data_IF_133155779854
#
_entry.id   IF_133155779854
#
_cell.length_a   1.000
_cell.length_b   1.000
_cell.length_c   1.000
_cell.angle_alpha   90.00
_cell.angle_beta   90.00
_cell.angle_gamma   90.00
#
_symmetry.space_group_name_H-M   'P 1'
#
loop_
_entity.id
_entity.type
_entity.pdbx_description
1 polymer ?
#
# COMPACT_ATOMS: atom_id res chain seq x y z
N UNK A 1 13.67 -71.06 -26.80
CA UNK A 1 13.02 -72.62 -26.62
C UNK A 1 11.27 -72.33 -26.44
N UNK A 2 10.09 -71.95 -27.25
CA UNK A 2 9.60 -72.81 -27.38
C UNK A 2 8.57 -73.63 -26.03
N UNK A 3 7.45 -73.42 -25.97
CA UNK A 3 5.78 -73.79 -26.89
C UNK A 3 4.66 -72.65 -26.55
N UNK A 4 4.38 -71.90 -26.87
CA UNK A 4 3.25 -71.83 -28.00
C UNK A 4 2.19 -73.15 -28.13
N UNK A 5 1.04 -72.49 -27.97
CA UNK A 5 -0.32 -72.99 -28.50
C UNK A 5 -1.61 -71.88 -28.06
N UNK A 6 -1.89 -71.08 -28.48
CA UNK A 6 -2.98 -71.35 -30.15
C UNK A 6 -4.24 -71.83 -29.82
N UNK A 7 -5.18 -70.80 -29.73
CA UNK A 7 -6.07 -71.16 -31.10
C UNK A 7 -7.31 -69.71 -31.51
N UNK A 8 -6.96 -69.22 -32.65
CA UNK A 8 -7.72 -68.56 -33.49
C UNK A 8 -8.99 -68.46 -33.34
N UNK A 9 -9.98 -67.32 -34.06
CA UNK A 9 -9.83 -67.26 -35.29
C UNK A 9 -10.62 -66.37 -35.89
N UNK A 10 -11.27 -65.34 -36.50
CA UNK A 10 -11.39 -63.55 -37.18
C UNK A 10 -12.51 -63.42 -37.17
N UNK A 11 -12.67 -62.00 -37.55
CA UNK A 11 -13.24 -61.52 -39.04
C UNK A 11 -13.15 -60.20 -38.73
N UNK A 12 -12.49 -59.52 -40.22
CA UNK A 12 -12.81 -57.74 -40.55
C UNK A 12 -14.32 -57.59 -40.46
N UNK A 13 -14.93 -56.59 -40.03
CA UNK A 13 -15.36 -55.63 -41.13
C UNK A 13 -15.38 -54.05 -40.78
N UNK A 14 -15.23 -53.58 -41.83
CA UNK A 14 -15.44 -51.87 -42.00
C UNK A 14 -16.66 -51.05 -42.24
N UNK A 15 -16.14 -49.86 -41.98
CA UNK A 15 -17.25 -48.95 -42.40
C UNK A 15 -18.86 -48.34 -42.15
N UNK A 16 -18.58 -47.19 -41.89
CA UNK A 16 -19.54 -46.14 -42.00
C UNK A 16 -20.80 -45.79 -41.60
N UNK A 17 -21.02 -44.51 -40.90
CA UNK A 17 -21.81 -43.52 -41.06
C UNK A 17 -22.68 -42.99 -39.51
N UNK A 18 -22.89 -41.75 -39.67
CA UNK A 18 -23.33 -40.79 -38.87
C UNK A 18 -24.95 -40.99 -38.13
N UNK A 19 -25.38 -39.71 -37.59
CA UNK A 19 -25.13 -39.05 -36.46
C UNK A 19 -26.56 -39.41 -35.07
N UNK A 20 -26.04 -39.25 -33.61
CA UNK A 20 -27.15 -39.41 -32.60
C UNK A 20 -27.31 -38.00 -31.86
N UNK A 21 -28.56 -37.29 -32.36
CA UNK A 21 -28.84 -36.11 -31.70
C UNK A 21 -29.35 -36.28 -30.28
N UNK A 22 -28.30 -35.58 -29.16
CA UNK A 22 -28.43 -35.69 -28.03
C UNK A 22 -29.16 -34.10 -27.36
N UNK A 23 -30.72 -34.32 -26.82
CA UNK A 23 -31.12 -33.59 -26.42
C UNK A 23 -31.08 -33.37 -24.89
N UNK A 24 -30.40 -31.95 -24.53
CA UNK A 24 -30.19 -32.05 -22.92
C UNK A 24 -31.22 -31.06 -22.70
N UNK A 25 -32.18 -31.62 -21.60
CA UNK A 25 -33.02 -30.73 -20.41
C UNK A 25 -32.25 -30.44 -19.03
N UNK A 26 -32.02 -28.83 -19.62
CA UNK A 26 -31.43 -28.15 -18.75
C UNK A 26 -32.68 -27.86 -17.40
N UNK A 27 -32.17 -28.29 -15.95
CA UNK A 27 -32.90 -27.80 -15.17
C UNK A 27 -32.14 -26.48 -14.55
N UNK A 28 -33.42 -25.68 -14.58
CA UNK A 28 -32.79 -24.13 -13.65
C UNK A 28 -32.49 -23.94 -12.09
N UNK A 29 -30.81 -23.72 -12.35
CA UNK A 29 -30.71 -23.16 -11.19
C UNK A 29 -31.77 -21.70 -10.73
N UNK A 30 -32.00 -22.17 -9.56
CA UNK A 30 -32.43 -20.84 -8.72
C UNK A 30 -31.00 -19.96 -8.11
N UNK A 31 -31.10 -19.17 -8.80
CA UNK A 31 -29.88 -17.91 -8.22
C UNK A 31 -30.85 -17.85 -6.41
N UNK A 32 -30.17 -17.71 -5.51
CA UNK A 32 -30.10 -16.85 -4.31
C UNK A 32 -29.57 -15.33 -4.48
N UNK A 33 -30.54 -14.63 -4.81
CA UNK A 33 -29.68 -13.54 -5.26
C UNK A 33 -29.48 -12.49 -3.91
N UNK A 34 -28.87 -11.94 -2.83
CA UNK A 34 -29.29 -11.58 -1.87
C UNK A 34 -29.27 -10.13 -2.24
N UNK A 35 -30.36 -9.42 -1.58
CA UNK A 35 -30.98 -8.11 -2.31
C UNK A 35 -29.60 -6.73 -1.50
N UNK A 36 -28.56 -7.33 -1.05
CA UNK A 36 -26.91 -6.30 -0.72
C UNK A 36 -26.69 -6.15 -1.53
N UNK A 37 -26.28 -7.01 -2.63
CA UNK A 37 -25.66 -7.22 -3.51
C UNK A 37 -25.51 -6.86 -4.96
N UNK A 38 -26.55 -6.27 -4.96
CA UNK A 38 -27.38 -5.12 -6.43
C UNK A 38 -27.58 -3.85 -5.64
N UNK A 39 -27.39 -3.58 -4.83
CA UNK A 39 -27.10 -1.91 -3.95
C UNK A 39 -25.30 -0.98 -3.91
N UNK A 40 -24.28 -2.80 -4.05
CA UNK A 40 -23.21 -2.10 -3.65
C UNK A 40 -22.57 -2.30 -4.99
N UNK A 41 -23.11 -2.84 -6.16
CA UNK A 41 -22.65 -2.93 -7.64
C UNK A 41 -22.59 -2.22 -8.79
N UNK A 42 -23.17 -0.53 -8.16
CA UNK A 42 -23.23 0.02 -9.10
C UNK A 42 -21.79 1.65 -8.63
N UNK A 43 -21.15 1.57 -9.45
CA UNK A 43 -20.11 2.63 -9.64
C UNK A 43 -20.62 4.27 -9.31
N UNK A 44 -20.34 4.70 -7.78
CA UNK A 44 -21.15 5.60 -7.59
C UNK A 44 -19.75 6.91 -7.75
N UNK A 45 -19.08 7.78 -8.77
CA UNK A 45 -18.48 9.10 -8.42
C UNK A 45 -18.98 10.19 -7.74
N UNK A 46 -18.09 10.11 -6.60
CA UNK A 46 -17.96 11.22 -5.84
C UNK A 46 -17.73 12.45 -6.74
N UNK A 47 -18.46 13.58 -7.08
CA UNK A 47 -18.32 15.00 -7.69
C UNK A 47 -16.52 15.31 -6.88
N UNK A 48 -16.51 14.96 -5.65
CA UNK A 48 -14.92 15.63 -5.50
C UNK A 48 -14.17 15.76 -6.69
N UNK A 49 -13.15 17.15 -6.79
CA UNK A 49 -12.50 17.42 -7.54
C UNK A 49 -11.48 16.31 -7.83
N UNK A 50 -10.71 15.53 -8.90
CA UNK A 50 -10.10 14.48 -8.89
C UNK A 50 -8.79 15.75 -8.12
N UNK A 51 -7.40 15.22 -7.51
CA UNK A 51 -6.63 15.71 -7.22
C UNK A 51 -5.65 16.05 -7.84
N UNK A 52 -5.08 17.51 -8.04
CA UNK A 52 -4.09 17.69 -9.29
C UNK A 52 -2.64 16.87 -8.86
N UNK A 53 -2.40 16.09 -10.15
CA UNK A 53 -0.79 15.39 -9.98
C UNK A 53 0.08 16.51 -10.50
N UNK A 54 1.65 17.04 -10.16
CA UNK A 54 2.53 17.06 -10.35
C UNK A 54 2.79 16.61 -12.10
N UNK A 55 3.31 17.05 -12.82
CA UNK A 55 4.34 16.40 -14.02
C UNK A 55 5.67 15.84 -13.66
N UNK A 56 6.26 16.21 -12.82
CA UNK A 56 7.33 16.46 -12.77
C UNK A 56 8.04 15.46 -11.43
N UNK A 57 7.03 15.18 -10.37
CA UNK A 57 7.47 14.44 -9.19
C UNK A 57 7.11 12.90 -9.19
N UNK A 58 8.15 12.34 -8.85
CA UNK A 58 7.86 10.87 -9.42
C UNK A 58 7.31 10.15 -7.60
N UNK A 59 6.71 9.55 -7.59
CA UNK A 59 6.13 8.78 -6.04
C UNK A 59 6.92 7.59 -5.82
N UNK A 60 7.98 7.15 -5.23
CA UNK A 60 9.04 6.24 -4.72
C UNK A 60 8.21 4.87 -4.69
N UNK A 61 7.07 4.83 -4.54
CA UNK A 61 5.61 3.87 -4.16
C UNK A 61 5.85 3.47 -2.27
N UNK A 62 5.29 2.27 -2.74
CA UNK A 62 4.73 1.74 -0.52
C UNK A 62 5.55 0.27 -0.15
N UNK A 63 6.67 -0.16 -1.15
CA UNK A 63 7.14 -0.99 -1.36
C UNK A 63 7.01 -2.21 -2.11
N UNK A 64 6.59 -1.98 -3.11
CA UNK A 64 6.20 -3.01 -3.87
C UNK A 64 7.80 -3.68 -4.78
N UNK A 65 7.81 -4.54 -4.49
CA UNK A 65 8.95 -5.25 -4.93
C UNK A 65 9.03 -5.48 -6.56
N UNK A 66 8.10 -5.91 -7.23
CA UNK A 66 7.99 -6.19 -8.56
C UNK A 66 8.09 -4.51 -8.99
N UNK A 67 8.08 -3.54 -8.97
CA UNK A 67 8.37 -2.28 -9.59
C UNK A 67 9.48 -1.44 -9.30
N UNK A 68 10.00 -2.00 -8.33
CA UNK A 68 11.06 -0.80 -7.95
C UNK A 68 12.16 -0.60 -9.20
N UNK A 69 12.27 0.89 -8.73
CA UNK A 69 12.55 1.72 -9.13
C UNK A 69 14.64 0.96 -9.12
N UNK A 70 15.28 0.87 -10.66
CA UNK A 70 16.45 0.14 -10.60
C UNK A 70 17.23 1.19 -11.37
N UNK A 71 18.54 1.86 -11.31
CA UNK A 71 19.33 2.60 -12.56
C UNK A 71 20.89 1.33 -12.13
N UNK A 72 21.53 1.18 -13.60
CA UNK A 72 22.33 1.02 -13.71
C UNK A 72 23.47 1.70 -14.09
N UNK A 73 24.79 1.60 -13.46
CA UNK A 73 25.82 2.79 -14.35
C UNK A 73 27.21 1.71 -14.91
N UNK A 74 27.50 1.65 -15.90
CA UNK A 74 28.94 1.22 -16.35
C UNK A 74 30.57 2.20 -14.99
N UNK A 75 30.60 1.35 -14.05
CA UNK A 75 31.73 2.49 -13.32
C UNK A 75 32.69 3.15 -13.92
N UNK A 76 33.35 2.72 -15.04
CA UNK A 76 34.31 2.66 -16.01
C UNK A 76 33.87 4.05 -16.80
N UNK A 77 32.59 4.41 -16.95
CA UNK A 77 32.30 5.24 -17.48
C UNK A 77 31.65 6.97 -16.80
N UNK A 78 32.01 6.91 -15.53
CA UNK A 78 31.32 7.85 -14.48
C UNK A 78 32.80 8.71 -14.27
N UNK A 79 31.93 10.45 -14.68
CA UNK A 79 33.04 11.52 -14.94
C UNK A 79 32.79 12.02 -13.11
N UNK A 80 31.41 11.90 -12.53
CA UNK A 80 31.34 12.52 -11.16
C UNK A 80 30.81 11.37 -10.32
N UNK A 81 30.75 11.15 -8.71
CA UNK A 81 30.59 10.40 -7.64
C UNK A 81 29.20 11.25 -7.34
N UNK A 82 28.87 12.31 -7.48
CA UNK A 82 27.74 13.39 -6.81
C UNK A 82 26.20 12.89 -7.34
N UNK A 83 25.53 12.39 -6.47
CA UNK A 83 24.39 12.40 -7.00
C UNK A 83 23.14 13.16 -6.28
N UNK A 84 22.55 14.09 -6.78
CA UNK A 84 21.50 15.11 -6.49
C UNK A 84 20.07 15.07 -6.31
N UNK A 85 19.18 15.30 -5.28
CA UNK A 85 17.44 15.27 -5.77
C UNK A 85 16.90 16.09 -4.73
N UNK A 86 15.54 16.46 -5.43
CA UNK A 86 14.95 16.76 -3.96
C UNK A 86 13.60 16.08 -3.52
N UNK A 87 13.62 15.60 -2.09
CA UNK A 87 12.89 14.99 -1.81
C UNK A 87 11.93 16.09 -1.09
N UNK A 88 10.28 15.27 -0.85
CA UNK A 88 9.37 15.57 -0.16
C UNK A 88 8.66 14.43 0.29
N UNK A 89 8.72 14.39 1.54
CA UNK A 89 7.75 13.05 2.72
C UNK A 89 7.57 13.30 3.94
N UNK A 90 6.15 13.07 4.44
CA UNK A 90 5.44 13.06 5.39
C UNK A 90 6.18 12.02 6.14
N UNK A 91 6.69 10.33 5.79
CA UNK A 91 6.82 9.08 6.36
C UNK A 91 8.47 9.52 7.14
N UNK A 92 8.25 8.86 8.51
CA UNK A 92 8.96 9.23 9.23
C UNK A 92 10.38 8.22 8.81
N UNK A 93 9.95 7.23 8.63
CA UNK A 93 11.09 5.85 8.11
C UNK A 93 11.06 5.69 6.65
N UNK A 94 12.16 5.38 6.11
CA UNK A 94 12.20 4.49 4.62
C UNK A 94 13.30 4.75 4.03
N UNK A 95 13.64 4.35 2.90
CA UNK A 95 14.85 4.38 2.18
C UNK A 95 14.67 5.24 1.01
N UNK A 96 15.25 6.21 1.04
CA UNK A 96 15.67 7.22 0.03
C UNK A 96 15.91 6.42 -1.26
N UNK A 97 17.49 5.88 -0.98
CA UNK A 97 18.36 5.30 -1.78
C UNK A 97 19.12 3.90 -1.18
N UNK A 98 19.04 2.97 -2.25
CA UNK A 98 20.75 2.02 -1.81
C UNK A 98 21.49 2.10 -3.11
N UNK A 99 22.88 2.14 -3.01
CA UNK A 99 23.53 2.03 -4.19
C UNK A 99 24.66 0.67 -4.16
N UNK A 100 24.91 -0.45 -4.80
CA UNK A 100 26.11 -1.03 -4.75
C UNK A 100 26.77 -1.39 -5.56
N UNK A 101 27.79 -2.05 -6.17
CA UNK A 101 28.87 -1.87 -6.47
C UNK A 101 29.50 -3.84 -6.33
N UNK A 102 28.48 -4.11 -5.79
CA UNK A 102 28.66 -5.56 -5.88
C UNK A 102 29.67 -6.38 -4.57
N UNK A 103 29.74 -7.47 -4.33
CA UNK A 103 30.67 -8.19 -2.83
C UNK A 103 30.68 -7.55 -1.90
N UNK A 104 29.02 -7.56 -1.68
CA UNK A 104 28.35 -6.98 -0.72
C UNK A 104 28.93 -5.46 -0.16
N UNK A 105 29.32 -4.45 -0.76
CA UNK A 105 29.71 -3.04 -0.99
C UNK A 105 28.75 -1.96 -1.22
N UNK A 106 27.96 -1.77 -0.20
CA UNK A 106 26.43 -1.00 -0.46
C UNK A 106 26.81 0.16 1.01
N UNK A 107 26.02 1.37 0.18
CA UNK A 107 25.49 2.22 0.93
C UNK A 107 23.99 2.34 0.55
N UNK A 108 23.39 2.71 1.70
CA UNK A 108 22.36 3.40 2.08
C UNK A 108 21.84 4.67 2.63
N UNK A 109 21.42 5.57 1.92
CA UNK A 109 20.19 6.96 2.80
C UNK A 109 19.19 6.86 2.67
N UNK A 110 18.56 6.68 3.95
CA UNK A 110 17.35 6.90 4.63
C UNK A 110 16.88 7.63 5.61
N UNK A 111 15.47 7.75 6.01
CA UNK A 111 14.91 8.46 7.26
C UNK A 111 14.80 7.13 8.34
N UNK A 112 15.07 7.93 9.69
CA UNK A 112 14.96 7.48 10.70
C UNK A 112 14.57 8.29 11.85
N UNK A 113 12.79 8.04 12.13
CA UNK A 113 12.45 9.49 12.99
C UNK A 113 12.64 10.49 12.73
N UNK A 114 12.19 10.69 11.23
CA UNK A 114 12.04 12.33 10.07
C UNK A 114 13.90 12.83 10.59
N UNK A 115 14.70 11.84 10.46
CA UNK A 115 16.39 12.80 10.10
C UNK A 115 16.96 11.51 8.83
N UNK A 116 18.15 12.35 8.52
CA UNK A 116 18.56 11.27 8.02
C UNK A 116 19.36 9.84 8.73
N UNK A 117 19.47 9.04 8.36
CA UNK A 117 20.01 8.02 8.33
C UNK A 117 21.04 7.05 7.35
N UNK A 118 22.58 7.25 7.42
CA UNK A 118 23.53 6.79 6.48
C UNK A 118 24.07 4.77 7.52
N UNK A 119 23.95 3.94 6.30
CA UNK A 119 24.35 2.49 6.49
C UNK A 119 25.01 2.01 5.28
N UNK A 120 26.55 2.12 5.71
CA UNK A 120 27.31 1.37 5.01
C UNK A 120 28.09 0.10 4.91
N UNK A 121 28.63 -0.43 4.03
CA UNK A 121 29.13 -2.08 4.26
C UNK A 121 30.47 -1.57 2.70
N UNK A 122 31.68 -2.04 3.54
CA UNK A 122 32.98 -2.00 2.06
C UNK A 122 33.54 -2.63 2.79
N UNK A 123 34.86 -3.05 2.06
CA UNK A 123 36.01 -3.83 2.53
C UNK A 123 36.63 -3.11 3.74
N UNK A 124 36.38 -2.32 3.95
CA UNK A 124 37.31 -1.46 5.64
C UNK A 124 36.40 -1.72 6.44
N UNK A 125 35.03 -2.12 6.45
CA UNK A 125 33.85 -2.40 7.76
C UNK A 125 32.77 -1.81 7.62
N UNK A 126 32.52 -1.73 8.55
CA UNK A 126 30.42 -0.93 8.57
C UNK A 126 30.90 0.58 9.05
N UNK A 127 29.80 0.79 8.84
CA UNK A 127 29.75 2.49 9.16
C UNK A 127 27.77 2.14 9.68
N UNK A 128 27.46 3.35 10.52
CA UNK A 128 26.13 3.82 10.92
C UNK A 128 26.12 4.84 11.46
N UNK A 129 25.12 6.39 11.13
CA UNK A 129 25.19 7.47 11.59
C UNK A 129 23.66 7.36 11.31
N UNK A 130 22.97 7.76 12.37
CA UNK A 130 21.45 8.04 12.89
C UNK A 130 20.83 8.62 13.30
N UNK A 131 19.49 9.58 12.82
CA UNK A 131 19.16 10.36 13.47
C UNK A 131 19.76 11.62 13.33
N UNK A 132 20.49 12.07 11.92
CA UNK A 132 21.25 13.17 11.61
C UNK A 132 20.85 14.11 10.93
N UNK A 133 20.49 15.87 10.83
CA UNK A 133 20.30 16.73 10.25
C UNK A 133 19.09 17.37 10.78
N UNK A 134 18.54 18.00 9.61
CA UNK A 134 17.60 19.31 10.20
C UNK A 134 16.21 17.89 10.01
N UNK A 135 14.75 17.97 10.28
CA UNK A 135 13.60 16.99 10.29
C UNK A 135 13.33 17.15 8.83
N UNK A 136 13.32 15.97 7.57
CA UNK A 136 13.08 15.25 6.21
C UNK A 136 11.90 15.17 6.42
N UNK A 137 10.90 14.82 7.23
CA UNK A 137 9.82 14.61 7.07
C UNK A 137 8.90 15.56 7.30
N UNK A 138 8.71 16.83 7.24
CA UNK A 138 8.17 18.09 7.62
C UNK A 138 7.10 18.34 5.82
N UNK A 139 6.94 17.41 4.92
CA UNK A 139 6.01 17.87 4.07
C UNK A 139 6.76 18.60 2.99
N UNK A 140 7.70 19.35 3.08
CA UNK A 140 8.78 20.45 2.16
C UNK A 140 9.38 19.96 1.63
N UNK A 141 9.50 20.58 0.26
CA UNK A 141 10.65 19.92 -0.72
C UNK A 141 12.32 20.51 -0.37
N UNK A 142 12.86 18.78 -0.15
CA UNK A 142 14.71 19.46 1.08
C UNK A 142 15.50 19.01 -0.60
N UNK A 143 16.44 19.60 -0.87
CA UNK A 143 17.35 19.05 -1.66
C UNK A 143 18.63 18.55 -1.14
N UNK A 144 18.46 17.02 -1.49
CA UNK A 144 19.95 16.50 -0.90
C UNK A 144 20.79 15.78 -1.90
N UNK A 145 21.77 16.19 -1.49
CA UNK A 145 23.20 15.70 -2.60
C UNK A 145 23.82 14.83 -1.72
N UNK A 146 24.69 13.79 -2.54
CA UNK A 146 25.70 13.05 -1.50
C UNK A 146 26.31 13.21 -2.66
N UNK A 147 27.68 12.94 -2.19
CA UNK A 147 29.32 13.18 -2.90
C UNK A 147 30.03 12.04 -2.15
N UNK A 148 30.06 11.20 -3.15
CA UNK A 148 31.26 10.38 -2.78
C UNK A 148 32.82 10.44 -3.18
N UNK A 149 33.52 10.82 -2.15
CA UNK A 149 35.06 10.71 -2.61
C UNK A 149 35.56 9.74 -2.68
N UNK A 150 37.23 9.78 -2.67
CA UNK A 150 38.24 8.80 -2.37
C UNK A 150 37.61 7.96 -1.28
N UNK A 151 37.69 8.74 -0.15
CA UNK A 151 38.17 8.36 1.41
C UNK A 151 36.32 9.44 2.32
N UNK A 152 35.81 9.74 1.86
CA UNK A 152 35.24 10.66 1.93
C UNK A 152 33.80 10.28 1.78
N UNK A 153 32.47 10.30 2.32
CA UNK A 153 31.12 10.41 2.21
C UNK A 153 30.43 11.84 2.61
N UNK A 154 30.32 12.36 1.87
CA UNK A 154 29.57 13.75 2.25
C UNK A 154 28.02 14.19 1.67
N UNK A 155 27.35 14.28 2.80
CA UNK A 155 25.74 14.07 2.75
C UNK A 155 25.01 15.95 2.71
N UNK A 156 24.83 16.56 1.93
CA UNK A 156 24.09 17.98 2.44
C UNK A 156 22.83 18.20 1.95
N UNK A 157 21.98 18.72 2.69
CA UNK A 157 20.59 19.16 2.87
C UNK A 157 20.79 20.58 2.82
N UNK A 158 20.04 21.52 1.47
CA UNK A 158 19.93 22.85 1.20
C UNK A 158 20.79 23.30 1.19
N UNK A 159 22.09 22.77 0.47
CA UNK A 159 23.44 23.07 0.51
C UNK A 159 23.80 23.27 1.90
N UNK A 160 23.64 22.37 2.90
CA UNK A 160 24.52 22.81 4.12
C UNK A 160 24.83 21.21 4.62
N UNK A 161 26.36 21.20 4.74
CA UNK A 161 26.79 19.64 5.24
C UNK A 161 26.07 19.25 6.60
N UNK A 162 25.56 17.90 6.38
CA UNK A 162 25.03 17.38 7.73
C UNK A 162 25.57 16.41 7.91
N UNK A 163 25.90 15.72 7.15
CA UNK A 163 26.76 13.90 7.32
C UNK A 163 28.05 14.52 6.54
N UNK A 164 29.24 13.59 7.44
CA UNK A 164 30.69 13.34 6.36
C UNK A 164 30.83 12.39 7.25
N UNK A 165 31.28 11.49 6.47
CA UNK A 165 31.93 9.86 6.49
C UNK A 165 33.31 9.93 6.00
N UNK A 166 34.52 9.81 7.12
CA UNK A 166 35.62 9.58 6.61
C UNK A 166 35.92 8.06 6.83
N UNK A 167 36.03 7.17 5.48
CA UNK A 167 36.54 5.51 5.91
C UNK A 167 38.00 5.71 5.54
N UNK A 168 38.65 4.44 6.09
CA UNK A 168 40.02 4.24 6.14
C UNK A 168 39.88 3.50 4.72
N UNK A 169 41.11 3.75 3.31
CA UNK A 169 41.40 3.12 2.32
C UNK A 169 42.71 2.53 2.67
N UNK A 170 42.42 0.74 2.54
CA UNK A 170 43.22 0.46 2.77
C UNK A 170 44.68 0.54 1.61
N UNK A 171 45.97 0.47 1.92
CA UNK A 171 46.93 1.19 1.66
C UNK A 171 47.30 -0.38 -0.39
N UNK A 172 46.77 -1.30 0.01
CA UNK A 172 45.99 -2.17 -1.04
C UNK A 172 45.63 -1.52 -1.92
N UNK A 173 45.68 -1.66 -3.44
CA UNK A 173 44.17 -1.37 -4.44
C UNK A 173 43.64 -2.63 -4.25
N UNK A 174 42.59 -2.18 -4.09
CA UNK A 174 41.88 -3.38 -4.73
C UNK A 174 41.75 -4.35 -5.90
N UNK A 175 42.68 -5.14 -5.98
CA UNK A 175 43.22 -5.21 -8.24
C UNK A 175 41.53 -5.61 -8.29
N UNK A 176 40.56 -5.42 -7.94
CA UNK A 176 39.45 -5.22 -9.00
C UNK A 176 38.62 -3.94 -8.87
N UNK A 177 38.58 -3.14 -9.55
CA UNK A 177 38.17 -1.71 -10.26
C UNK A 177 36.38 -2.53 -10.29
N UNK A 178 35.40 -1.81 -9.38
CA UNK A 178 34.06 -2.51 -9.81
C UNK A 178 33.87 -2.39 -11.55
N UNK A 179 33.00 -3.28 -12.01
CA UNK A 179 32.09 -3.06 -13.05
C UNK A 179 30.69 -2.18 -13.21
N UNK A 180 29.73 -2.04 -12.07
CA UNK A 180 29.04 -1.53 -12.02
C UNK A 180 28.39 -1.09 -11.20
N UNK A 181 27.85 0.05 -11.12
CA UNK A 181 27.50 0.64 -9.83
C UNK A 181 25.69 0.86 -10.25
N UNK A 182 24.80 0.17 -8.98
CA UNK A 182 23.51 0.37 -8.95
C UNK A 182 22.83 1.37 -8.21
N UNK A 183 21.91 1.67 -8.08
CA UNK A 183 21.18 2.67 -7.65
C UNK A 183 19.71 2.01 -7.56
N UNK A 184 18.84 1.81 -6.55
CA UNK A 184 17.92 1.76 -5.98
C UNK A 184 17.02 2.51 -5.51
N UNK A 185 15.65 3.25 -5.70
CA UNK A 185 15.20 4.03 -5.24
C UNK A 185 13.88 3.89 -4.34
N UNK A 186 13.51 4.31 -2.77
CA UNK A 186 12.51 3.83 -2.35
C UNK A 186 11.98 2.48 -1.39
N UNK A 187 13.81 1.77 -1.24
CA UNK A 187 13.35 0.11 -1.09
C UNK A 187 14.91 -0.33 -1.33
N UNK A 188 14.76 -1.70 -0.79
CA UNK A 188 15.74 -2.39 -0.85
C UNK A 188 15.76 -3.41 -2.44
N UNK A 189 17.06 -3.85 -2.86
CA UNK A 189 16.77 -4.34 -3.96
C UNK A 189 15.52 -5.86 -3.48
N UNK A 190 15.14 -6.16 -4.83
CA UNK A 190 14.19 -7.22 -4.69
C UNK A 190 15.03 -8.91 -4.46
N UNK A 191 14.41 -9.62 -3.57
CA UNK A 191 15.18 -10.62 -2.79
C UNK A 191 16.60 -10.55 -2.37
N UNK A 192 16.76 -9.21 -1.47
CA UNK A 192 18.37 -9.26 -1.31
C UNK A 192 18.37 -9.59 0.20
N UNK A 193 19.23 -10.68 0.55
CA UNK A 193 19.88 -10.97 2.19
C UNK A 193 20.68 -10.75 2.64
N UNK A 194 20.64 -8.88 2.34
CA UNK A 194 22.05 -7.97 2.67
C UNK A 194 21.15 -7.62 4.23
N UNK A 195 21.72 -8.24 5.13
CA UNK A 195 21.21 -7.56 6.22
C UNK A 195 21.90 -5.87 6.85
N UNK A 196 21.44 -4.90 6.57
CA UNK A 196 21.43 -3.52 7.25
C UNK A 196 21.84 -3.49 8.32
N UNK A 197 23.18 -2.53 8.38
CA UNK A 197 23.27 -2.94 10.06
C UNK A 197 22.49 -2.55 11.37
N UNK A 198 21.53 -1.87 10.78
CA UNK A 198 20.50 -1.65 11.95
C UNK A 198 19.09 -1.93 10.90
N UNK A 199 18.34 -2.39 10.98
CA UNK A 199 17.35 -2.96 10.23
C UNK A 199 16.24 -1.67 10.09
N UNK A 200 15.83 -1.45 8.90
CA UNK A 200 14.78 0.37 8.16
C UNK A 200 13.80 -0.82 7.78
N UNK A 201 12.55 -0.34 8.06
CA UNK A 201 11.35 0.04 7.00
C UNK A 201 11.60 -0.07 5.81
N UNK A 202 11.65 -0.46 4.88
CA UNK A 202 12.32 -0.04 3.36
C UNK A 202 11.63 0.89 2.30
N UNK A 203 10.52 0.50 2.23
CA UNK A 203 9.27 1.38 1.65
C UNK A 203 9.67 3.16 2.61
N UNK A 204 9.40 4.03 1.35
CA UNK A 204 9.37 5.25 1.37
C UNK A 204 7.96 5.45 0.83
N UNK A 205 7.06 5.96 1.84
CA UNK A 205 6.12 7.38 0.54
C UNK A 205 6.62 8.57 0.72
N UNK A 206 7.18 8.85 -0.41
CA UNK A 206 8.00 9.91 -0.59
C UNK A 206 8.11 10.31 -2.21
N UNK A 207 8.01 11.30 -2.28
CA UNK A 207 8.00 12.58 -3.69
C UNK A 207 9.43 12.94 -4.16
N UNK A 208 10.06 12.12 -5.41
CA UNK A 208 10.98 12.82 -5.85
C UNK A 208 11.43 13.67 -7.00
N UNK A 209 11.96 14.66 -7.05
CA UNK A 209 12.04 15.21 -8.41
C UNK A 209 13.63 16.07 -8.46
N UNK A 210 14.00 16.43 -10.01
CA UNK A 210 15.15 17.60 -10.30
C UNK A 210 16.49 16.80 -9.53
N UNK A 211 15.87 15.35 -9.69
CA UNK A 211 17.34 14.59 -9.81
C UNK A 211 18.51 14.47 -10.98
N UNK A 212 19.64 14.08 -10.30
CA UNK A 212 20.96 14.09 -11.00
C UNK A 212 21.94 12.82 -10.66
N UNK A 213 21.64 11.47 -11.54
CA UNK A 213 22.60 10.56 -10.38
C UNK A 213 23.43 10.47 -11.08
N UNK A 214 24.78 10.77 -10.53
CA UNK A 214 26.28 10.43 -11.10
C UNK A 214 26.62 11.44 -12.15
N UNK A 215 25.49 12.47 -12.76
CA UNK A 215 25.60 13.11 -13.84
C UNK A 215 25.71 12.09 -15.22
N UNK A 216 24.40 11.30 -14.40
CA UNK A 216 24.24 10.34 -15.93
C UNK A 216 22.86 10.80 -16.11
N UNK A 217 22.60 10.08 -17.11
CA UNK A 217 21.33 10.03 -17.98
C UNK A 217 20.51 9.13 -17.32
N UNK A 218 19.28 9.36 -16.35
CA UNK A 218 18.35 8.65 -15.20
C UNK A 218 17.23 8.35 -16.21
N UNK A 219 16.84 8.42 -17.29
CA UNK A 219 15.32 7.74 -18.44
C UNK A 219 14.99 6.90 -17.94
N UNK A 220 15.30 6.22 -16.78
CA UNK A 220 14.34 5.11 -16.58
C UNK A 220 12.93 5.95 -15.31
N UNK A 221 13.61 7.01 -14.91
CA UNK A 221 12.65 7.55 -13.94
C UNK A 221 11.42 8.58 -14.74
N UNK A 222 11.73 9.03 -16.05
CA UNK A 222 10.86 9.86 -16.47
C UNK A 222 10.23 8.23 -17.49
N UNK A 223 10.43 7.48 -17.76
CA UNK A 223 9.44 5.92 -18.28
C UNK A 223 8.32 6.21 -16.83
N UNK A 224 8.45 5.62 -15.97
CA UNK A 224 8.18 5.48 -14.95
C UNK A 224 7.21 6.56 -14.38
N UNK A 225 7.23 7.65 -14.72
CA UNK A 225 6.96 8.86 -13.83
C UNK A 225 5.67 8.80 -15.07
N UNK A 226 5.58 8.39 -16.34
CA UNK A 226 5.06 9.00 -17.96
C UNK A 226 4.03 7.65 -18.19
N UNK A 227 4.79 6.17 -17.13
CA UNK A 227 4.00 4.96 -17.82
C UNK A 227 2.42 4.93 -16.61
N UNK A 228 2.26 5.55 -15.37
CA UNK A 228 1.27 5.31 -14.74
C UNK A 228 1.15 6.74 -14.12
N UNK A 229 -0.26 7.38 -14.19
CA UNK A 229 -0.44 8.92 -12.92
C UNK A 229 -0.48 8.36 -11.47
N UNK A 230 -0.53 6.93 -11.21
CA UNK A 230 -0.43 6.96 -9.83
C UNK A 230 1.13 6.77 -9.46
N UNK A 231 2.20 7.31 -10.28
CA UNK A 231 3.64 6.89 -10.37
C UNK A 231 3.89 8.26 -9.95
N UNK A 232 2.70 9.67 -9.98
CA UNK A 232 3.14 11.21 -10.03
C UNK A 232 2.75 11.42 -8.74
N UNK A 233 3.40 11.90 -7.87
CA UNK A 233 2.38 12.91 -6.62
C UNK A 233 2.08 14.10 -6.73
N UNK A 234 1.30 13.98 -5.74
CA UNK A 234 0.01 14.73 -5.47
C UNK A 234 0.76 16.50 -5.52
N UNK A 235 0.39 17.90 -5.77
CA UNK A 235 1.02 19.25 -6.10
C UNK A 235 0.92 19.43 -4.59
N UNK A 236 -0.55 19.16 -3.84
CA UNK A 236 -0.29 19.57 -2.39
C UNK A 236 -0.88 18.24 -1.75
N UNK A 237 0.30 18.07 -0.58
CA UNK A 237 0.01 17.17 0.32
C UNK A 237 -0.22 17.96 1.41
N UNK A 238 -0.93 16.83 2.15
CA UNK A 238 -1.00 16.54 3.66
C UNK A 238 -0.96 15.16 4.44
N UNK A 239 -0.84 15.64 5.37
CA UNK A 239 -0.19 14.04 6.58
C UNK A 239 -1.69 13.40 6.22
N UNK A 240 -1.26 11.88 6.20
CA UNK A 240 -2.58 10.96 5.76
C UNK A 240 -2.58 9.46 5.05
N UNK A 241 -3.35 8.95 5.08
CA UNK A 241 -2.94 7.43 4.43
C UNK A 241 -3.96 7.61 3.34
N UNK A 242 -3.76 8.03 2.22
CA UNK A 242 -4.54 8.06 0.51
C UNK A 242 -4.70 6.56 -0.43
N UNK A 243 -5.96 6.12 -0.51
CA UNK A 243 -6.29 4.95 -0.96
C UNK A 243 -6.79 5.35 -2.31
N UNK A 244 -5.95 5.26 -3.98
CA UNK A 244 -6.47 5.19 -5.04
C UNK A 244 -7.83 4.19 -5.66
N UNK A 245 -8.55 4.50 -6.36
CA UNK A 245 -9.00 3.60 -6.93
C UNK A 245 -8.26 1.77 -7.32
N UNK A 246 -8.88 1.37 -6.48
CA UNK A 246 -8.16 -0.57 -6.33
C UNK A 246 -7.08 -0.69 -5.76
N UNK A 247 -6.85 0.88 -4.25
CA UNK A 247 -5.73 0.57 -3.49
C UNK A 247 -6.68 -0.49 -1.95
N UNK A 248 -5.56 -1.14 -1.96
CA UNK A 248 -6.10 -2.10 -0.63
C UNK A 248 -4.58 -2.38 0.17
N UNK A 249 -4.81 -2.94 1.88
CA UNK A 249 -3.97 -3.27 2.06
C UNK A 249 -4.49 -4.04 2.78
N UNK A 250 -3.88 -5.29 3.51
CA UNK A 250 -4.14 -6.45 4.42
C UNK A 250 -3.12 -6.50 5.84
N UNK A 251 -3.82 -7.12 6.59
CA UNK A 251 -3.42 -6.87 7.98
C UNK A 251 -3.73 -8.16 8.55
N UNK A 252 -2.88 -8.53 9.27
CA UNK A 252 -3.44 -10.14 10.95
C UNK A 252 -4.01 -9.31 11.67
N UNK A 253 -4.92 -9.73 12.22
CA UNK A 253 -6.26 -9.08 13.14
C UNK A 253 -5.03 -9.04 14.25
N UNK A 254 -4.08 -10.13 14.27
CA UNK A 254 -3.38 -10.46 15.88
C UNK A 254 -2.64 -9.13 16.22
N UNK A 255 -1.88 -8.67 15.25
CA UNK A 255 -1.44 -7.63 15.28
C UNK A 255 -2.23 -6.05 16.25
N UNK A 256 -3.14 -5.87 16.25
CA UNK A 256 -4.05 -5.35 16.26
C UNK A 256 -5.16 -5.24 17.83
N UNK A 257 -4.38 -7.12 18.52
CA UNK A 257 -5.09 -7.31 19.96
C UNK A 257 -4.96 -6.83 21.14
N UNK A 258 -5.85 -6.69 21.92
CA UNK A 258 -5.84 -5.80 23.24
C UNK A 258 -6.13 -7.39 23.79
N UNK A 259 -5.32 -7.09 25.00
CA UNK A 259 -5.56 -8.05 25.99
C UNK A 259 -6.66 -8.53 26.64
N UNK A 260 -7.66 -7.62 26.39
CA UNK A 260 -9.07 -7.88 27.57
C UNK A 260 -9.93 -8.73 26.97
N UNK A 261 -9.83 -10.57 27.34
CA UNK A 261 -10.71 -11.30 27.11
C UNK A 261 -12.09 -11.37 27.45
N UNK A 262 -12.64 -11.04 29.04
CA UNK A 262 -13.81 -11.52 29.92
C UNK A 262 -14.91 -10.23 29.18
N UNK A 263 -14.75 -9.38 28.26
CA UNK A 263 -15.79 -7.96 28.08
C UNK A 263 -15.44 -7.98 26.83
N UNK A 264 -15.16 -8.79 25.84
CA UNK A 264 -14.58 -8.84 24.85
C UNK A 264 -16.04 -7.88 23.71
N UNK A 265 -15.69 -6.96 22.70
CA UNK A 265 -15.87 -6.16 21.90
C UNK A 265 -15.22 -5.47 20.85
N UNK A 266 -15.76 -5.12 19.75
CA UNK A 266 -14.74 -4.75 18.59
C UNK A 266 -15.07 -3.09 18.61
N UNK A 267 -14.25 -2.26 19.04
CA UNK A 267 -14.16 -1.01 18.78
C UNK A 267 -13.38 -0.40 17.01
N UNK A 268 -14.05 0.04 16.32
CA UNK A 268 -13.39 0.84 14.99
C UNK A 268 -13.42 2.29 15.00
N UNK A 269 -12.48 3.01 15.31
CA UNK A 269 -12.51 4.55 14.59
C UNK A 269 -12.34 4.67 13.24
N UNK A 270 -12.69 5.19 12.74
CA UNK A 270 -12.49 5.90 11.38
C UNK A 270 -12.46 7.45 10.70
N UNK A 271 -11.92 7.62 10.51
CA UNK A 271 -11.72 9.26 10.21
C UNK A 271 -11.25 9.20 8.50
N UNK A 272 -12.22 9.75 7.87
CA UNK A 272 -11.89 9.61 6.17
C UNK A 272 -12.80 10.28 5.36
N UNK A 273 -12.43 10.86 4.60
CA UNK A 273 -11.98 12.24 3.56
C UNK A 273 -12.50 11.35 1.87
N UNK A 274 -13.37 10.99 1.72
CA UNK A 274 -13.88 10.87 -0.03
C UNK A 274 -13.44 11.68 -1.06
N UNK A 275 -12.41 10.79 -1.72
CA UNK A 275 -11.88 11.97 -2.77
C UNK A 275 -12.83 11.57 -4.33
N UNK A 276 -12.71 9.82 -4.40
CA UNK A 276 -13.13 9.75 -5.71
C UNK A 276 -14.54 8.71 -5.27
N UNK A 277 -14.37 7.82 -4.91
CA UNK A 277 -15.41 6.43 -4.83
C UNK A 277 -15.61 6.58 -3.05
N UNK A 278 -16.99 5.99 -2.80
CA UNK A 278 -16.89 5.35 -1.29
C UNK A 278 -16.76 4.03 -2.15
N UNK A 279 -16.73 3.09 -0.74
CA UNK A 279 -16.52 1.50 -0.58
C UNK A 279 -16.31 1.27 0.68
N UNK A 280 -15.05 -0.14 0.51
CA UNK A 280 -14.84 -0.41 2.04
C UNK A 280 -14.09 0.16 2.15
N UNK A 281 -14.71 0.59 3.62
CA UNK A 281 -13.37 0.89 4.30
C UNK A 281 -12.51 0.03 5.43
N UNK A 282 -13.04 -0.82 6.00
CA UNK A 282 -12.83 -1.90 6.44
C UNK A 282 -13.26 -3.61 6.78
N UNK A 283 -12.74 -4.29 6.62
CA UNK A 283 -13.47 -5.86 5.89
C UNK A 283 -12.57 -6.95 6.74
N UNK A 284 -13.15 -7.35 7.75
CA UNK A 284 -12.79 -8.80 8.13
C UNK A 284 -13.10 -10.34 7.58
N UNK A 285 -12.49 -10.84 7.25
CA UNK A 285 -12.24 -12.17 6.39
C UNK A 285 -11.51 -13.35 6.46
N UNK A 286 -11.86 -14.54 7.21
CA UNK A 286 -11.54 -15.78 7.53
C UNK A 286 -11.25 -16.70 6.59
N UNK A 287 -11.77 -16.35 5.38
CA UNK A 287 -11.37 -17.25 4.04
C UNK A 287 -12.10 -17.90 3.70
N UNK A 288 -13.53 -17.87 4.21
CA UNK A 288 -15.00 -18.52 4.20
C UNK A 288 -15.62 -17.29 3.00
N UNK A 289 -16.84 -17.52 2.48
CA UNK A 289 -17.68 -17.33 1.30
C UNK A 289 -17.85 -15.67 1.60
N UNK A 290 -18.32 -15.99 2.90
CA UNK A 290 -18.86 -14.48 3.50
C UNK A 290 -18.04 -13.42 4.29
N UNK A 291 -17.84 -12.20 4.28
CA UNK A 291 -16.78 -11.19 5.30
C UNK A 291 -18.21 -11.48 6.38
N UNK A 292 -17.22 -11.82 7.43
CA UNK A 292 -17.47 -11.34 9.32
C UNK A 292 -18.16 -10.36 9.64
N UNK A 293 -17.50 -9.37 9.01
CA UNK A 293 -17.22 -7.76 9.39
C UNK A 293 -17.01 -6.79 7.95
N UNK A 294 -17.87 -6.05 7.44
CA UNK A 294 -17.79 -5.12 6.45
C UNK A 294 -18.42 -4.24 6.86
N UNK A 295 -17.69 -2.86 6.76
CA UNK A 295 -17.82 -1.68 7.22
C UNK A 295 -17.71 -0.72 5.75
N UNK A 296 -18.47 -0.21 5.18
CA UNK A 296 -18.42 0.13 3.70
C UNK A 296 -19.44 1.77 3.75
N UNK A 297 -19.03 2.69 2.87
CA UNK A 297 -19.62 3.61 2.73
C UNK A 297 -20.42 3.51 1.36
N UNK A 298 -22.23 3.59 1.02
CA UNK A 298 -22.77 3.75 -0.08
C UNK A 298 -22.65 5.59 -0.08
N UNK A 299 -22.02 5.65 -1.24
CA UNK A 299 -22.23 7.09 -1.96
C UNK A 299 -23.30 7.27 -2.39
N UNK A 300 -24.55 5.89 -3.23
CA UNK A 300 -25.48 6.39 -3.84
C UNK A 300 -26.57 6.59 -2.54
N UNK A 301 -26.66 5.78 -1.40
CA UNK A 301 -27.92 6.01 -0.27
C UNK A 301 -27.01 7.28 0.53
N UNK A 302 -25.89 7.56 0.40
CA UNK A 302 -24.90 8.56 1.43
C UNK A 302 -25.15 7.75 2.66
N UNK A 303 -24.98 6.46 2.55
CA UNK A 303 -24.82 5.86 3.98
C UNK A 303 -23.60 5.23 4.82
N UNK A 304 -23.61 5.32 6.15
CA UNK A 304 -22.34 3.70 6.62
C UNK A 304 -23.13 2.93 6.65
N UNK A 305 -22.56 1.81 6.15
CA UNK A 305 -23.49 0.48 5.86
C UNK A 305 -22.67 -0.63 6.72
N UNK A 306 -23.11 -1.11 8.15
CA UNK A 306 -22.10 -2.37 8.55
C UNK A 306 -23.23 -3.30 8.29
N UNK A 307 -22.17 -4.78 7.82
CA UNK A 307 -22.66 -5.57 8.09
C UNK A 307 -22.03 -6.75 8.23
N UNK A 308 -22.56 -7.87 9.35
CA UNK A 308 -22.24 -9.15 9.84
C UNK A 308 -22.66 -10.30 9.40
N UNK A 309 -22.17 -11.07 8.73
CA UNK A 309 -22.08 -12.69 7.80
C UNK A 309 -22.49 -12.21 7.02
N UNK A 310 -22.36 -10.93 5.70
CA UNK A 310 -23.53 -10.42 4.84
C UNK A 310 -24.45 -9.72 5.21
N UNK A 311 -25.30 -10.28 6.45
CA UNK A 311 -26.48 -9.52 6.77
C UNK A 311 -26.02 -7.70 7.56
N UNK A 312 -27.10 -6.91 6.82
CA UNK A 312 -27.35 -5.57 7.34
C UNK A 312 -27.40 -5.53 8.64
N UNK A 313 -26.80 -5.12 9.36
CA UNK A 313 -26.98 -4.47 11.11
C UNK A 313 -27.05 -3.46 11.07
N UNK A 314 -26.65 -2.44 10.37
CA UNK A 314 -26.64 -1.16 10.22
C UNK A 314 -27.07 -0.10 9.20
N UNK A 315 -27.20 0.79 9.11
CA UNK A 315 -27.21 2.03 8.42
C UNK A 315 -27.35 3.39 8.70
N UNK A 316 -26.54 4.07 8.66
CA UNK A 316 -26.28 5.28 9.07
C UNK A 316 -26.77 6.74 8.12
N UNK A 317 -27.56 7.60 7.69
CA UNK A 317 -27.50 8.38 6.82
C UNK A 317 -25.78 9.65 6.93
N UNK A 318 -25.44 9.94 5.88
CA UNK A 318 -24.64 10.50 5.86
C UNK A 318 -24.31 12.28 5.75
N UNK A 319 -24.11 13.27 5.84
CA UNK A 319 -23.79 14.31 5.48
C UNK A 319 -24.01 14.94 4.01
N UNK A 320 -24.80 15.34 3.36
CA UNK A 320 -24.93 15.70 2.26
C UNK A 320 -23.69 15.89 1.46
N UNK A 321 -22.61 16.49 1.68
CA UNK A 321 -21.47 17.08 1.48
C UNK A 321 -20.22 15.54 1.73
N UNK A 322 -20.58 15.01 2.39
CA UNK A 322 -19.97 13.76 2.27
C UNK A 322 -19.11 13.45 1.01
N UNK A 323 -19.67 13.83 -0.03
CA UNK A 323 -18.45 13.75 -1.18
C UNK A 323 -17.63 15.03 -1.87
N UNK A 324 -17.84 16.25 -0.59
CA UNK A 324 -17.11 17.30 -0.92
C UNK A 324 -15.94 17.67 -0.43
N UNK A 325 -14.90 16.43 0.10
CA UNK A 325 -13.68 16.30 0.55
C UNK A 325 -13.77 17.10 1.63
N UNK A 326 -14.56 16.87 2.54
CA UNK A 326 -15.02 17.20 4.22
C UNK A 326 -13.98 15.99 4.69
N UNK A 327 -13.44 15.56 6.31
CA UNK A 327 -13.09 14.98 6.75
C UNK A 327 -14.34 14.52 7.40
N UNK A 328 -14.67 12.93 7.86
CA UNK A 328 -15.68 12.46 8.58
C UNK A 328 -15.34 11.75 9.69
N UNK A 329 -15.99 12.03 10.84
CA UNK A 329 -15.48 10.50 12.36
C UNK A 329 -16.31 9.96 12.38
N UNK A 330 -16.19 8.25 12.50
CA UNK A 330 -17.84 7.73 12.63
C UNK A 330 -16.50 6.40 13.99
N UNK A 331 -17.27 6.55 14.77
CA UNK A 331 -16.85 5.15 16.00
C UNK A 331 -18.06 4.31 15.97
N UNK A 332 -17.58 3.04 15.74
CA UNK A 332 -18.07 1.40 15.40
C UNK A 332 -18.51 0.98 16.63
N UNK A 333 -18.71 0.62 17.75
CA UNK A 333 -18.48 -0.21 18.91
C UNK A 333 -19.49 -1.46 18.76
N UNK A 334 -18.89 -2.24 18.79
CA UNK A 334 -19.77 -3.74 18.51
C UNK A 334 -19.77 -4.48 19.78
N UNK A 335 -20.56 -4.93 20.59
CA UNK A 335 -20.95 -5.30 22.10
C UNK A 335 -22.24 -5.73 22.42
N UNK A 336 -22.17 -6.49 23.53
CA UNK A 336 -23.56 -7.37 24.22
C UNK A 336 -24.11 -6.28 25.69
N UNK A 337 -25.13 -5.97 25.30
CA UNK A 337 -25.78 -5.62 26.65
C UNK A 337 -24.79 -4.33 27.57
N UNK A 338 -24.22 -3.54 26.62
CA UNK A 338 -24.01 -2.04 27.40
C UNK A 338 -25.06 -1.14 27.08
N UNK A 339 -26.53 -1.26 27.81
CA UNK A 339 -27.17 -0.45 28.16
C UNK A 339 -26.57 0.74 28.38
N UNK A 340 -26.88 2.35 28.03
CA UNK A 340 -25.73 3.85 28.20
C UNK A 340 -24.85 3.81 28.01
N UNK A 341 -23.77 4.03 27.36
CA UNK A 341 -23.03 5.00 26.87
C UNK A 341 -23.46 6.27 26.32
N UNK A 342 -22.82 7.13 26.54
CA UNK A 342 -23.39 8.41 26.27
C UNK A 342 -23.20 8.47 24.17
N UNK A 343 -24.39 8.21 23.58
CA UNK A 343 -23.80 8.26 21.83
C UNK A 343 -23.28 9.86 21.84
N UNK A 344 -22.54 9.96 21.56
CA UNK A 344 -22.12 11.37 20.57
C UNK A 344 -22.70 11.14 19.27
N UNK A 345 -23.08 12.22 18.34
CA UNK A 345 -22.88 11.96 17.00
C UNK A 345 -22.30 11.30 16.33
N UNK A 346 -21.56 10.77 16.67
CA UNK A 346 -20.51 10.11 15.27
C UNK A 346 -20.11 8.90 15.82
N UNK A 347 -20.45 8.50 17.42
CA UNK A 347 -20.62 6.79 18.29
C UNK A 347 -21.71 6.09 17.51
N UNK A 348 -21.70 4.80 17.00
CA UNK A 348 -22.71 3.76 16.86
C UNK A 348 -22.32 3.11 17.99
N UNK A 349 -23.40 2.80 18.52
CA UNK A 349 -23.30 1.25 19.61
C UNK A 349 -23.93 0.07 18.83
N UNK A 350 -23.69 -1.10 18.45
CA UNK A 350 -24.71 -1.87 18.44
C UNK A 350 -24.36 -3.16 19.29
N UNK A 351 -25.71 -3.12 19.71
CA UNK A 351 -26.43 -4.17 20.58
C UNK A 351 -26.63 -5.82 19.79
N UNK A 352 -25.50 -6.37 19.75
CA UNK A 352 -25.80 -7.58 19.06
C UNK A 352 -26.35 -9.02 19.19
N UNK A 353 -26.56 -9.80 19.45
CA UNK A 353 -26.58 -11.04 20.24
C UNK A 353 -25.65 -11.60 20.04
N UNK A 354 -25.60 -12.50 21.70
CA UNK A 354 -24.00 -13.18 21.88
C UNK A 354 -23.57 -14.11 21.16
N UNK A 355 -24.30 -14.65 20.39
CA UNK A 355 -23.80 -15.64 18.90
C UNK A 355 -23.15 -14.81 18.36
N UNK A 356 -23.36 -14.22 17.83
CA UNK A 356 -22.90 -13.03 16.82
C UNK A 356 -22.04 -12.81 16.94
N UNK A 357 -22.14 -11.70 18.05
CA UNK A 357 -20.83 -11.91 18.89
C UNK A 357 -19.68 -12.29 18.81
N UNK A 358 -19.59 -13.69 19.63
CA UNK A 358 -18.63 -14.43 19.71
C UNK A 358 -18.31 -14.93 18.23
N UNK A 359 -19.39 -15.44 17.09
CA UNK A 359 -18.76 -15.77 15.69
C UNK A 359 -18.02 -14.96 15.33
N UNK A 360 -18.21 -13.57 15.32
CA UNK A 360 -17.43 -12.60 14.86
C UNK A 360 -15.71 -12.53 15.85
N UNK A 361 -15.84 -12.47 17.29
CA UNK A 361 -14.71 -13.01 18.41
C UNK A 361 -13.94 -14.33 17.48
N UNK A 362 -14.35 -15.02 17.37
CA UNK A 362 -13.71 -16.30 16.76
C UNK A 362 -12.93 -15.99 15.69
N UNK A 363 -13.38 -15.30 14.55
CA UNK A 363 -12.94 -15.06 13.32
C UNK A 363 -11.81 -14.25 13.46
N UNK A 364 -11.77 -12.79 14.74
CA UNK A 364 -11.07 -12.63 14.61
C UNK A 364 -9.88 -12.82 15.79
N UNK A 365 -10.13 -14.01 16.23
CA UNK A 365 -8.57 -14.92 16.62
C UNK A 365 -8.17 -15.46 15.84
N UNK A 366 -9.33 -15.86 14.87
CA UNK A 366 -8.34 -16.57 13.31
C UNK A 366 -7.11 -16.64 13.21
N UNK A 367 -5.50 -17.07 13.48
CA UNK A 367 -4.87 -16.55 12.75
C UNK A 367 -4.57 -16.71 10.96
N UNK A 368 -5.42 -17.23 10.42
CA UNK A 368 -5.99 -17.62 8.88
C UNK A 368 -6.54 -16.13 8.57
N UNK A 369 -7.21 -16.00 9.58
CA UNK A 369 -7.95 -14.24 9.12
C UNK A 369 -7.19 -13.08 9.03
N UNK A 370 -7.65 -12.10 7.83
CA UNK A 370 -7.48 -10.87 7.18
C UNK A 370 -7.95 -10.12 7.22
N UNK A 371 -7.55 -9.10 7.57
CA UNK A 371 -8.12 -7.23 8.10
C UNK A 371 -7.92 -6.80 6.58
N UNK A 372 -8.90 -6.31 6.26
CA UNK A 372 -8.55 -5.67 4.47
C UNK A 372 -9.06 -4.08 4.98
N UNK A 373 -8.16 -3.25 4.50
CA UNK A 373 -8.45 -1.65 4.70
C UNK A 373 -8.55 -1.03 3.07
N UNK A 374 -9.66 -0.31 2.79
CA UNK A 374 -10.07 0.46 1.78
C UNK A 374 -10.47 -0.68 0.45
N UNK A 375 -9.88 -1.88 0.53
CA UNK A 375 -10.87 -2.62 -0.41
C UNK A 375 -10.39 -4.22 -0.21
N UNK A 376 -11.12 -5.12 -0.94
CA UNK A 376 -10.59 -6.87 -1.24
C UNK A 376 -10.23 -6.69 -1.96
N UNK A 377 -9.00 -7.84 -2.71
CA UNK A 377 -8.72 -8.15 -4.29
C UNK A 377 -9.73 -8.74 -4.83
N UNK A 378 -10.47 -8.71 -6.27
CA UNK A 378 -11.04 -9.50 -7.23
C UNK A 378 -11.02 -11.22 -7.38
N UNK A 379 -10.40 -11.15 -6.81
CA UNK A 379 -10.53 -12.82 -6.48
C UNK A 379 -11.02 -13.76 -5.39
N UNK A 380 -11.44 -12.86 -4.96
CA UNK A 380 -12.94 -12.71 -3.85
C UNK A 380 -14.06 -12.32 -4.53
N UNK A 381 -14.47 -13.33 -5.47
CA UNK A 381 -15.66 -13.51 -6.14
C UNK A 381 -16.88 -13.12 -5.24
N UNK A 382 -17.68 -11.24 -5.92
CA UNK A 382 -18.31 -10.55 -5.34
C UNK A 382 -17.55 -9.34 -4.17
N UNK A 383 -16.48 -9.09 -4.22
CA UNK A 383 -16.12 -7.98 -3.32
C UNK A 383 -17.16 -6.89 -3.57
N UNK A 384 -17.39 -6.04 -2.89
CA UNK A 384 -17.82 -4.49 -2.39
C UNK A 384 -16.79 -3.66 -3.35
N UNK A 385 -17.60 -2.31 -3.71
CA UNK A 385 -16.46 -1.34 -4.24
C UNK A 385 -15.28 -0.76 -3.45
N UNK A 386 -14.10 -0.73 -4.10
CA UNK A 386 -12.93 -0.26 -3.14
C UNK A 386 -13.24 1.48 -2.85
N UNK A 387 -12.71 1.50 -1.73
CA UNK A 387 -12.98 3.24 -1.21
C UNK A 387 -11.75 4.03 -2.12
N UNK A 388 -11.99 5.17 -2.31
CA UNK A 388 -10.28 5.93 -3.30
C UNK A 388 -10.92 7.33 -2.18
N UNK A 389 -9.71 7.65 -1.49
CA UNK A 389 -9.78 8.91 -0.71
C UNK A 389 -8.97 8.19 0.64
N UNK A 390 -8.93 9.47 1.44
CA UNK A 390 -8.39 9.66 2.34
C UNK A 390 -8.97 8.92 3.51
N UNK A 391 -7.97 8.06 3.95
CA UNK A 391 -8.87 7.06 5.48
C UNK A 391 -7.73 7.18 6.74
N UNK A 392 -7.81 7.03 7.85
CA UNK A 392 -7.24 6.44 8.47
C UNK A 392 -7.89 5.62 9.61
N UNK A 393 -7.80 4.41 10.12
CA UNK A 393 -8.78 3.58 10.85
C UNK A 393 -7.92 3.44 12.19
N UNK A 394 -8.62 3.54 13.41
CA UNK A 394 -7.93 2.70 14.42
C UNK A 394 -8.69 1.76 14.92
N UNK A 395 -8.19 0.36 15.74
CA UNK A 395 -9.12 -0.70 16.06
C UNK A 395 -8.63 -1.18 17.39
N UNK A 396 -9.19 -1.13 18.63
CA UNK A 396 -9.37 -1.41 19.37
C UNK A 396 -8.36 -0.35 20.29
N UNK A 397 -8.52 1.13 19.75
CA UNK A 397 -7.83 2.31 20.52
C UNK A 397 -5.97 2.09 20.06
N UNK A 398 -5.36 1.01 19.29
CA UNK A 398 -4.39 1.01 18.37
C UNK A 398 -4.83 1.31 16.80
N UNK A 399 -3.91 2.49 16.17
CA UNK A 399 -4.07 2.73 15.22
C UNK A 399 -3.32 2.00 14.25
N UNK A 400 -3.92 1.63 12.56
CA UNK A 400 -3.66 0.75 11.92
C UNK A 400 -2.54 1.55 10.64
N UNK A 401 -1.44 1.32 10.94
CA UNK A 401 -0.03 1.43 10.25
C UNK A 401 0.15 0.48 8.75
N UNK A 402 0.11 1.07 7.83
CA UNK A 402 0.05 0.81 6.41
C UNK A 402 1.63 0.57 6.79
N UNK A 403 2.35 0.22 6.93
CA UNK A 403 4.02 0.14 7.44
C UNK A 403 3.84 -1.28 8.14
N UNK A 404 2.96 -1.42 9.12
CA UNK A 404 2.96 -3.11 9.56
C UNK A 404 2.10 -3.61 8.23
N UNK A 405 1.87 -3.58 6.96
CA UNK A 405 1.22 -4.48 6.62
C UNK A 405 1.39 -5.21 6.21
N UNK A 406 0.68 -6.82 6.14
CA UNK A 406 1.18 -7.97 5.32
C UNK A 406 1.26 -7.83 3.61
N UNK A 407 0.53 -7.21 3.26
CA UNK A 407 0.22 -6.54 1.86
C UNK A 407 0.02 -5.13 1.71
N UNK A 408 0.44 -4.53 1.16
CA UNK A 408 -0.16 -3.10 0.81
C UNK A 408 0.01 -2.91 -1.07
N UNK A 409 -1.04 -2.23 -1.29
CA UNK A 409 -0.93 -2.15 -3.25
C UNK A 409 -0.10 -1.05 -3.52
N UNK A 410 0.71 -1.33 -4.40
CA UNK A 410 1.71 -0.35 -4.82
C UNK A 410 1.67 1.12 -5.09
N UNK A 411 0.45 1.82 -5.18
CA UNK A 411 -0.05 3.07 -5.51
C UNK A 411 -0.52 3.42 -3.85
N UNK A 412 -0.77 2.90 -3.09
CA UNK A 412 -1.46 3.28 -1.81
C UNK A 412 -0.36 4.58 -1.00
N UNK A 413 -0.66 5.34 -0.42
CA UNK A 413 0.32 6.34 0.34
C UNK A 413 -0.21 6.07 1.58
N UNK A 414 0.89 5.73 2.23
CA UNK A 414 0.72 5.46 4.29
C UNK A 414 0.52 6.58 4.33
N UNK A 415 1.58 7.62 4.39
CA UNK A 415 1.44 9.17 5.06
C UNK A 415 1.16 10.02 4.39
N UNK A 416 1.24 10.18 3.07
CA UNK A 416 0.93 11.50 2.09
C UNK A 416 -0.62 11.63 1.83
N UNK A 417 -1.53 12.49 1.95
CA UNK A 417 -2.71 12.14 1.37
C UNK A 417 -3.04 14.02 0.84
N UNK A 418 -3.82 14.00 -0.72
CA UNK A 418 -4.17 15.05 -0.87
C UNK A 418 -4.95 16.05 -0.62
N UNK A 419 -3.73 17.79 -0.62
CA UNK A 419 -4.79 17.72 0.09
C UNK A 419 -6.25 18.52 -0.37
N UNK A 420 -7.29 18.94 0.42
CA UNK A 420 -8.88 18.66 -0.31
C UNK A 420 -8.28 20.11 -1.39
N UNK A 421 -9.19 19.79 -2.62
CA UNK A 421 -9.04 21.04 -3.51
C UNK A 421 -10.36 21.95 -2.99
N UNK A 422 -10.00 22.71 -3.13
CA UNK A 422 -10.45 23.81 -2.80
C UNK A 422 -11.97 23.97 -4.22
N UNK A 423 -12.78 23.78 -4.12
CA UNK A 423 -13.87 24.00 -5.00
C UNK A 423 -13.56 25.14 -5.82
N UNK A 424 -12.96 25.67 -6.99
CA UNK A 424 -12.88 26.59 -8.01
C UNK A 424 -14.38 26.56 -8.03
N UNK A 425 -15.27 28.20 -7.40
CA UNK A 425 -16.31 28.20 -8.31
C UNK A 425 -15.80 28.47 -9.27
N UNK A 426 -16.94 27.46 -10.26
CA UNK A 426 -17.24 27.93 -11.67
C UNK A 426 -17.11 29.61 -12.04
N UNK A 427 -15.99 29.90 -12.53
CA UNK A 427 -15.66 31.80 -12.75
C UNK A 427 -16.54 31.60 -13.62
N UNK A 428 -18.70 32.55 -13.24
CA UNK A 428 -19.16 32.76 -13.86
C UNK A 428 -18.75 33.46 -15.12
N UNK A 429 -19.08 33.15 -16.36
CA UNK A 429 -18.92 34.39 -17.18
C UNK A 429 -20.09 35.70 -17.06
N UNK A 430 -19.92 36.26 -16.29
CA UNK A 430 -20.74 37.65 -16.31
C UNK A 430 -21.05 38.33 -17.90
N UNK A 431 -21.89 38.25 -18.11
CA UNK A 431 -22.61 38.70 -19.18
C UNK A 431 -21.94 39.30 -20.29
#
# INVERSE_FOLDING_TARGET
MRTLGWVTLPLALSLLSCPALVVTSLLPMLSLDSPLHEQLAQKVTCSAGKPTRSSDSLFLGSGDEQHILHMEFQFSELTSNQSSFAIRTFDPEGIIFYGDVGKNNWFVLGIRERKLEVQMNNDNGQMLLSKWGPDISDGKWRKVTVDSGSNTVEVRVDGELVVKLIHHVSSQPSAQIPSMLRIILGNLPAGTKDQLIKPIQPALDGCMRNWAWVKKDAHVLEVALNADENRRCFEQEEPGTFFPPNGYAVFKPEVLHTVDIETWGLSIKLLFRVVENGGILLLLHDGSKVAALTVALDCQKKALIVTLEGNLIHSESLPEDVCSGHWEIREVHIKTNEIQANQTKYSVLWDINPVALKALKDVWLDPAAQLFVGGIPDDFTKAGPYFSGCLQVTVQGQAVSLDSAQYNHPHVRSHSCPQGTEIKPCSGNEP
#
